data_IF_845716353153
#
_entry.id   IF_845716353153
#
_cell.length_a   1.000
_cell.length_b   1.000
_cell.length_c   1.000
_cell.angle_alpha   90.00
_cell.angle_beta   90.00
_cell.angle_gamma   90.00
#
_symmetry.space_group_name_H-M   'P 1'
#
loop_
_entity.id
_entity.type
_entity.pdbx_description
1 polymer ?
#
# COMPACT_ATOMS: atom_id res chain seq x y z
N UNK A 1 -25.80 4.91 -20.39
CA UNK A 1 -24.52 4.09 -20.14
C UNK A 1 -23.60 4.53 -19.01
N UNK A 2 -24.08 4.73 -17.90
CA UNK A 2 -23.29 5.10 -16.61
C UNK A 2 -21.83 4.27 -16.56
N UNK A 3 -21.37 4.60 -16.13
CA UNK A 3 -19.75 4.40 -15.83
C UNK A 3 -19.45 3.23 -14.89
N UNK A 4 -19.23 1.42 -14.81
CA UNK A 4 -18.74 1.06 -14.09
C UNK A 4 -17.61 1.84 -13.31
N UNK A 5 -17.40 1.60 -11.79
CA UNK A 5 -16.49 1.88 -11.17
C UNK A 5 -15.54 0.69 -11.19
N UNK A 6 -14.42 0.62 -10.85
CA UNK A 6 -13.86 -0.33 -11.25
C UNK A 6 -14.05 -1.43 -9.93
N UNK A 7 -14.29 -3.01 -10.02
CA UNK A 7 -14.28 -3.62 -8.89
C UNK A 7 -12.86 -3.20 -7.75
N UNK A 8 -13.15 -3.28 -6.83
CA UNK A 8 -12.09 -3.09 -5.74
C UNK A 8 -10.79 -3.69 -6.06
N UNK A 9 -11.44 -5.09 -6.29
CA UNK A 9 -9.54 -5.55 -7.06
C UNK A 9 -8.88 -5.01 -8.07
N UNK A 10 -9.69 -4.82 -9.00
CA UNK A 10 -8.87 -3.70 -10.07
C UNK A 10 -8.39 -2.54 -9.70
N UNK A 11 -8.73 -2.06 -8.71
CA UNK A 11 -8.65 -0.60 -7.82
C UNK A 11 -7.55 -1.19 -6.57
N UNK A 12 -7.08 -1.87 -6.75
CA UNK A 12 -6.05 -1.90 -5.55
C UNK A 12 -5.30 -2.71 -6.24
N UNK A 13 -5.24 -3.73 -7.38
CA UNK A 13 -4.45 -3.83 -8.23
C UNK A 13 -3.69 -2.51 -9.17
N UNK A 14 -4.20 -0.79 -9.22
CA UNK A 14 -3.94 -0.27 -9.88
C UNK A 14 -3.23 0.61 -8.90
N UNK A 15 -3.33 0.70 -7.37
CA UNK A 15 -2.71 1.29 -6.46
C UNK A 15 -1.84 0.60 -6.32
N UNK A 16 -1.52 -0.67 -6.48
CA UNK A 16 0.18 -1.41 -6.04
C UNK A 16 0.94 -1.49 -7.13
N UNK A 17 0.33 -1.25 -8.47
CA UNK A 17 1.31 -0.73 -10.15
C UNK A 17 1.63 0.74 -9.68
N UNK A 18 1.00 1.47 -9.08
CA UNK A 18 1.11 3.15 -9.52
C UNK A 18 2.27 3.42 -8.31
N UNK A 19 1.76 2.50 -7.29
CA UNK A 19 2.77 3.17 -5.63
C UNK A 19 3.79 1.76 -5.79
N UNK A 20 4.25 1.04 -6.86
CA UNK A 20 5.20 0.12 -6.75
C UNK A 20 5.22 -0.44 -4.98
N UNK A 21 4.14 -0.59 -4.84
CA UNK A 21 3.85 -2.03 -3.41
C UNK A 21 3.38 -2.77 -3.78
N UNK A 22 3.71 -3.82 -2.95
CA UNK A 22 2.48 -5.19 -2.78
C UNK A 22 1.80 -5.33 -1.99
N UNK A 23 1.36 -6.63 -1.76
CA UNK A 23 0.45 -7.32 -0.82
C UNK A 23 1.64 -8.49 0.35
N UNK A 24 2.18 -7.74 1.84
CA UNK A 24 3.00 -8.49 2.25
C UNK A 24 2.33 -10.27 1.92
N UNK A 25 0.82 -10.21 2.69
CA UNK A 25 0.50 -11.35 2.63
C UNK A 25 0.86 -11.94 1.72
N UNK A 26 0.64 -11.71 0.94
CA UNK A 26 0.69 -12.71 -0.84
C UNK A 26 1.79 -13.10 -1.27
N UNK A 27 2.94 -11.90 -0.58
CA UNK A 27 4.31 -11.99 -0.96
C UNK A 27 5.03 -13.31 -0.07
N UNK A 28 4.72 -13.15 1.54
CA UNK A 28 5.14 -14.05 2.51
C UNK A 28 4.35 -15.31 2.99
N UNK A 29 3.20 -15.50 2.10
CA UNK A 29 2.45 -16.46 2.42
C UNK A 29 3.31 -18.08 2.91
N UNK A 30 2.51 -18.82 4.57
CA UNK A 30 2.49 -19.78 4.05
C UNK A 30 1.45 -20.59 2.95
N UNK A 31 1.28 -21.80 2.73
CA UNK A 31 0.30 -22.61 2.35
C UNK A 31 -1.27 -21.96 2.44
N UNK A 32 -1.35 -21.83 3.72
CA UNK A 32 -3.00 -21.22 3.96
C UNK A 32 -3.65 -19.87 3.41
N UNK A 33 -4.75 -19.86 2.49
CA UNK A 33 -5.42 -18.81 1.76
C UNK A 33 -5.35 -17.62 2.99
N UNK A 34 -5.34 -17.63 4.43
CA UNK A 34 -5.85 -16.98 5.25
C UNK A 34 -7.00 -15.97 5.12
N UNK A 35 -7.61 -15.57 6.18
CA UNK A 35 -8.81 -14.95 6.07
C UNK A 35 -8.83 -14.17 7.20
N UNK A 36 -9.43 -12.76 6.84
CA UNK A 36 -9.36 -11.29 8.33
C UNK A 36 -10.60 -11.30 8.64
N UNK A 37 -11.99 -12.25 8.02
CA UNK A 37 -13.21 -11.96 8.34
C UNK A 37 -14.47 -13.18 7.91
N UNK A 38 -15.26 -12.90 8.50
CA UNK A 38 -16.23 -14.53 8.36
C UNK A 38 -17.70 -13.40 8.58
N UNK A 39 -18.75 -13.61 7.20
CA UNK A 39 -19.98 -12.89 6.98
C UNK A 39 -20.84 -14.19 7.65
N UNK A 40 -21.26 -14.47 8.57
CA UNK A 40 -22.30 -15.40 9.20
C UNK A 40 -23.19 -15.43 8.40
N UNK A 41 -24.23 -14.19 7.79
CA UNK A 41 -25.57 -13.95 6.97
C UNK A 41 -25.10 -14.63 5.49
N UNK A 42 -23.67 -14.95 5.33
CA UNK A 42 -23.81 -15.24 3.65
C UNK A 42 -22.32 -16.47 3.95
N UNK A 43 -22.51 -17.21 4.93
CA UNK A 43 -21.61 -18.04 5.22
C UNK A 43 -20.03 -18.27 4.49
N UNK A 44 -19.59 -16.66 4.47
CA UNK A 44 -18.66 -16.69 3.39
C UNK A 44 -17.38 -16.00 4.38
N UNK A 45 -15.80 -16.13 3.71
CA UNK A 45 -15.06 -15.90 4.59
C UNK A 45 -13.87 -14.91 3.36
N UNK A 46 -13.79 -14.19 3.93
CA UNK A 46 -13.07 -12.83 3.43
C UNK A 46 -11.77 -12.06 3.89
N UNK A 47 -11.10 -11.92 3.02
CA UNK A 47 -9.46 -10.89 3.46
C UNK A 47 -9.92 -9.45 3.35
N UNK A 48 -10.47 -8.80 4.39
CA UNK A 48 -10.56 -7.36 3.96
C UNK A 48 -9.26 -6.58 4.67
N UNK A 49 -8.29 -6.88 4.94
CA UNK A 49 -7.11 -6.03 5.95
C UNK A 49 -6.04 -6.72 5.13
N UNK A 50 -5.25 -5.45 4.92
CA UNK A 50 -4.43 -5.78 3.58
C UNK A 50 -2.46 -4.79 4.66
N UNK A 51 -1.44 -5.82 4.65
CA UNK A 51 -0.36 -4.78 4.06
C UNK A 51 0.00 -4.52 2.85
N UNK A 52 -0.21 -3.31 2.48
CA UNK A 52 1.50 -2.97 1.29
C UNK A 52 2.60 -2.74 1.73
N UNK A 53 3.39 -3.15 1.19
CA UNK A 53 4.60 -3.05 1.54
C UNK A 53 5.85 -2.71 0.22
N UNK A 54 6.77 -1.55 0.55
CA UNK A 54 7.55 -1.66 -0.45
C UNK A 54 8.38 -3.38 -0.61
N UNK A 55 8.43 -3.32 -1.53
CA UNK A 55 9.13 -4.54 -2.30
C UNK A 55 10.70 -5.03 -1.43
N UNK A 56 10.98 -3.41 -1.01
CA UNK A 56 12.83 -3.92 -0.13
C UNK A 56 12.90 -4.45 1.03
N UNK A 57 11.64 -4.53 1.66
CA UNK A 57 11.10 -5.17 3.18
C UNK A 57 10.96 -6.82 3.30
N UNK A 58 10.38 -6.66 1.84
CA UNK A 58 9.82 -8.27 1.94
C UNK A 58 11.24 -9.31 2.72
N UNK A 59 12.40 -8.91 2.87
CA UNK A 59 13.58 -10.16 2.95
C UNK A 59 13.45 -9.82 4.40
N UNK A 60 13.01 -8.72 5.32
CA UNK A 60 12.77 -8.81 6.28
C UNK A 60 12.00 -8.58 7.28
N UNK A 61 10.58 -8.66 6.45
CA UNK A 61 9.36 -8.68 6.82
C UNK A 61 9.03 -9.94 7.34
N UNK A 62 8.26 -10.38 8.18
CA UNK A 62 6.96 -11.41 9.02
C UNK A 62 5.66 -10.88 8.68
N UNK A 63 4.72 -11.94 8.40
CA UNK A 63 3.35 -11.62 8.17
C UNK A 63 3.11 -13.10 8.88
N UNK A 64 2.09 -12.60 9.50
CA UNK A 64 0.81 -13.88 10.76
C UNK A 64 -0.13 -13.17 11.09
N UNK A 65 -1.42 -13.97 10.63
CA UNK A 65 -2.85 -14.12 11.40
C UNK A 65 -3.09 -14.98 12.24
N UNK A 66 -3.59 -14.31 12.97
CA UNK A 66 -3.80 -15.06 14.06
C UNK A 66 -5.60 -15.06 14.25
N UNK A 67 -5.92 -16.21 14.86
CA UNK A 67 -7.51 -16.10 15.68
C UNK A 67 -8.22 -14.83 16.58
N UNK A 68 -9.29 -14.90 16.32
CA UNK A 68 -9.70 -13.87 16.94
C UNK A 68 -10.33 -14.58 18.48
N UNK A 69 -10.45 -14.21 19.47
CA UNK A 69 -11.21 -13.96 20.79
C UNK A 69 -12.01 -13.16 21.00
N UNK A 70 -12.35 -11.68 20.11
CA UNK A 70 -12.90 -10.65 20.95
C UNK A 70 -13.51 -9.25 19.67
N UNK A 71 -13.45 -9.42 18.40
CA UNK A 71 -14.51 -9.31 17.66
C UNK A 71 -14.63 -10.08 16.17
N UNK A 72 -14.96 -9.24 15.12
CA UNK A 72 -15.29 -10.06 13.56
C UNK A 72 -14.23 -10.07 12.52
N UNK A 73 -13.22 -9.41 13.01
CA UNK A 73 -12.14 -9.22 12.25
C UNK A 73 -10.64 -10.11 12.32
N UNK A 74 -10.31 -11.41 12.22
CA UNK A 74 -8.90 -11.78 12.34
C UNK A 74 -7.50 -11.15 12.57
N UNK A 75 -6.72 -11.01 13.58
CA UNK A 75 -5.36 -9.45 13.49
C UNK A 75 -4.84 -10.26 12.67
N UNK A 76 -4.15 -9.64 11.71
CA UNK A 76 -3.40 -9.79 10.64
C UNK A 76 -2.05 -8.84 11.21
N UNK A 77 -0.70 -9.29 11.27
CA UNK A 77 0.42 -8.66 12.76
C UNK A 77 1.35 -8.46 10.88
N UNK A 78 2.49 -7.57 10.87
CA UNK A 78 3.31 -7.67 10.02
C UNK A 78 4.35 -7.04 10.70
N UNK A 79 5.64 -8.15 11.30
CA UNK A 79 7.06 -7.38 11.85
C UNK A 79 7.85 -6.92 11.08
N UNK A 80 8.23 -5.54 11.15
CA UNK A 80 9.33 -5.64 9.81
C UNK A 80 10.90 -5.34 11.07
N UNK A 81 11.93 -5.63 10.67
CA UNK A 81 13.26 -5.61 11.09
C UNK A 81 14.13 -4.88 10.27
N UNK A 82 14.28 -3.46 11.20
CA UNK A 82 14.77 -2.44 9.71
C UNK A 82 16.50 -2.29 10.61
N UNK A 83 17.00 -3.27 11.29
CA UNK A 83 18.28 -2.59 11.68
C UNK A 83 19.13 -3.74 10.68
N UNK A 84 20.04 -3.23 10.27
CA UNK A 84 20.60 -3.92 8.81
C UNK A 84 19.94 -3.28 8.09
N UNK A 85 19.02 -2.81 7.67
CA UNK A 85 18.63 -2.45 6.76
C UNK A 85 19.24 -1.74 5.78
N UNK A 86 20.38 -1.94 5.04
CA UNK A 86 20.88 -0.95 3.76
C UNK A 86 19.97 -0.89 2.95
N UNK A 87 18.80 0.34 3.38
CA UNK A 87 18.40 1.44 2.50
C UNK A 87 19.24 2.11 1.72
N UNK A 88 19.19 1.36 0.32
CA UNK A 88 19.88 2.46 -0.70
C UNK A 88 18.88 3.80 -0.70
N UNK A 89 18.68 4.44 0.34
CA UNK A 89 17.73 5.21 0.28
C UNK A 89 18.14 6.37 -0.99
N UNK A 90 17.55 5.97 -2.31
CA UNK A 90 17.77 7.30 -3.05
C UNK A 90 17.25 7.83 -2.31
N UNK A 91 18.07 9.09 -1.81
CA UNK A 91 17.28 10.08 -1.71
C UNK A 91 16.32 10.67 -2.50
N UNK A 92 15.39 10.97 -2.15
CA UNK A 92 14.23 11.84 -3.62
C UNK A 92 14.89 13.30 -3.37
N UNK A 93 15.91 13.91 -4.78
CA UNK A 93 16.04 14.56 -5.22
C UNK A 93 15.43 14.85 -6.16
N UNK A 94 14.64 16.56 -5.84
CA UNK A 94 14.06 16.92 -6.57
C UNK A 94 14.60 17.23 -7.71
N UNK A 95 14.31 17.30 -8.88
CA UNK A 95 14.75 17.55 -10.11
C UNK A 95 15.61 18.87 -10.44
N UNK A 96 17.03 19.09 -10.20
CA UNK A 96 17.43 20.77 -10.18
C UNK A 96 16.91 21.08 -11.36
N UNK A 97 16.85 20.27 -12.96
CA UNK A 97 16.54 21.14 -13.87
C UNK A 97 15.38 21.67 -13.90
N UNK A 98 14.46 21.35 -13.15
CA UNK A 98 13.02 21.87 -12.90
C UNK A 98 13.06 23.50 -12.28
N UNK A 99 14.40 23.38 -11.52
CA UNK A 99 14.29 24.91 -10.94
C UNK A 99 14.86 25.98 -11.89
N UNK A 100 15.30 25.55 -12.81
CA UNK A 100 16.22 26.12 -14.20
C UNK A 100 14.74 26.17 -15.36
N UNK A 101 13.82 25.52 -15.28
CA UNK A 101 12.64 25.80 -16.16
C UNK A 101 11.41 26.96 -15.34
N UNK A 102 11.48 28.59 -16.95
CA UNK A 102 10.91 29.19 -15.71
C UNK A 102 8.98 28.98 -15.87
N UNK A 103 8.58 28.46 -16.86
CA UNK A 103 6.80 27.95 -17.17
C UNK A 103 7.17 27.21 -15.87
N UNK A 104 8.00 25.92 -15.26
CA UNK A 104 7.65 25.18 -14.32
C UNK A 104 7.37 26.04 -12.93
N UNK A 105 8.46 27.17 -12.92
CA UNK A 105 8.32 27.90 -11.61
C UNK A 105 7.21 28.93 -11.31
N UNK A 106 6.81 29.69 -12.68
CA UNK A 106 5.63 30.28 -12.28
C UNK A 106 4.27 29.28 -12.55
N UNK A 107 4.45 28.26 -12.96
CA UNK A 107 2.93 27.31 -12.59
C UNK A 107 2.90 26.97 -11.79
N UNK A 108 3.83 26.12 -10.83
CA UNK A 108 4.04 25.79 -9.29
C UNK A 108 4.11 27.17 -8.52
N UNK A 109 4.63 28.45 -8.75
CA UNK A 109 4.33 29.66 -7.83
C UNK A 109 2.81 29.98 -7.88
N UNK A 110 1.85 30.19 -9.04
CA UNK A 110 0.48 29.87 -9.14
C UNK A 110 0.00 28.76 -8.45
N UNK A 111 0.11 27.95 -8.64
CA UNK A 111 -0.66 26.79 -7.31
C UNK A 111 -0.49 26.76 -5.79
N UNK A 112 0.85 27.17 -5.60
CA UNK A 112 1.37 28.01 -4.07
C UNK A 112 0.38 29.01 -3.67
N UNK A 113 0.14 29.86 -4.56
CA UNK A 113 -0.58 30.86 -4.06
C UNK A 113 -2.34 30.61 -4.00
N UNK A 114 -2.39 29.82 -5.02
CA UNK A 114 -3.76 29.54 -4.78
C UNK A 114 -4.77 28.40 -3.89
N UNK A 115 -3.45 27.81 -3.70
CA UNK A 115 -4.29 26.41 -2.62
C UNK A 115 -3.43 26.65 -1.25
N UNK A 116 -2.07 27.61 -0.77
CA UNK A 116 -1.61 27.95 0.15
C UNK A 116 -1.55 28.86 0.46
N UNK A 117 -1.73 30.26 -0.40
CA UNK A 117 -2.13 31.48 -0.07
C UNK A 117 -3.47 32.40 0.10
#
# INVERSE_FOLDING_TARGET
>A
YQGRKPGVYKAMGAIQQELGLVDAWVKLRKPDPGYTYYSAPHAKLARLDYFLISPIFLKQARIELYSRMVSDHNPLVLDVELDGLELKVGRWTFERGLLKDPEYCEHMSKWITEFLG
#
